data_IF_431848744751
#
_entry.id   IF_431848744751
#
_cell.length_a   1.000
_cell.length_b   1.000
_cell.length_c   1.000
_cell.angle_alpha   90.00
_cell.angle_beta   90.00
_cell.angle_gamma   90.00
#
_symmetry.space_group_name_H-M   'P 1'
#
loop_
_entity.id
_entity.type
_entity.pdbx_description
1 polymer ?
#
# COMPACT_ATOMS: atom_id res chain seq x y z
N UNK A 1 -9.27 2.41 15.67
CA UNK A 1 -8.31 2.92 14.92
C UNK A 1 -8.96 4.17 13.91
N UNK A 2 -7.82 4.96 13.89
CA UNK A 2 -7.79 6.49 13.51
C UNK A 2 -7.92 6.25 11.79
N UNK A 3 -9.53 6.65 11.27
CA UNK A 3 -9.61 6.75 9.91
C UNK A 3 -9.21 7.87 9.24
N UNK A 4 -8.11 8.74 8.84
CA UNK A 4 -7.38 9.75 8.47
C UNK A 4 -7.91 9.78 7.14
N UNK A 5 -8.65 11.11 6.92
CA UNK A 5 -8.83 11.61 5.56
C UNK A 5 -7.80 12.29 5.09
N UNK A 6 -7.82 11.51 3.58
CA UNK A 6 -6.41 12.36 3.02
C UNK A 6 -6.71 13.27 1.22
N UNK A 7 -8.09 13.04 1.08
CA UNK A 7 -8.24 13.54 -0.13
C UNK A 7 -9.91 12.99 0.23
N UNK A 8 -11.27 14.02 -0.77
CA UNK A 8 -12.48 13.02 -1.07
C UNK A 8 -12.05 11.84 -1.61
N UNK A 9 -13.03 11.11 -0.77
CA UNK A 9 -13.09 9.79 -1.02
C UNK A 9 -11.52 9.00 -1.14
N UNK A 10 -10.58 9.89 -0.39
CA UNK A 10 -9.14 8.71 -0.08
C UNK A 10 -8.63 8.59 1.39
N UNK A 11 -8.45 7.76 2.37
CA UNK A 11 -8.61 7.40 3.74
C UNK A 11 -7.05 6.93 3.71
N UNK A 12 -6.25 6.65 5.05
CA UNK A 12 -5.44 6.12 5.31
C UNK A 12 -5.44 6.19 6.68
N UNK A 13 -5.45 5.09 7.19
CA UNK A 13 -4.94 4.45 8.68
C UNK A 13 -3.98 3.76 9.07
N UNK A 14 -3.12 3.77 10.13
CA UNK A 14 -2.27 2.60 10.55
C UNK A 14 -2.78 1.85 11.62
N UNK A 15 -2.37 0.51 11.62
CA UNK A 15 -2.09 -0.87 13.16
C UNK A 15 -1.34 -1.28 13.33
N UNK A 16 -1.25 -1.41 14.57
CA UNK A 16 0.17 -2.36 14.83
C UNK A 16 -0.13 -3.84 14.77
N UNK A 17 0.48 -4.20 13.82
CA UNK A 17 0.81 -5.02 12.62
C UNK A 17 0.79 -6.51 14.73
N UNK A 18 0.16 -7.48 14.36
CA UNK A 18 0.25 -8.69 15.29
C UNK A 18 1.41 -9.59 15.84
N UNK A 19 2.10 -9.70 14.20
CA UNK A 19 3.49 -10.21 14.82
C UNK A 19 4.78 -9.33 14.49
N UNK A 20 4.46 -8.18 14.43
CA UNK A 20 5.60 -7.11 15.32
C UNK A 20 6.09 -7.83 16.36
N UNK A 21 7.57 -7.78 16.32
CA UNK A 21 8.84 -8.03 17.37
C UNK A 21 9.90 -7.10 17.00
N UNK A 22 10.75 -6.71 18.46
CA UNK A 22 11.67 -6.02 17.86
C UNK A 22 12.87 -6.96 16.83
N UNK A 23 13.63 -6.33 16.19
CA UNK A 23 14.37 -7.41 15.07
C UNK A 23 15.76 -6.22 15.54
N UNK A 24 16.66 -7.21 14.76
CA UNK A 24 18.51 -6.60 14.59
C UNK A 24 17.87 -5.57 13.32
N UNK A 25 18.71 -4.15 13.68
CA UNK A 25 18.69 -3.41 12.62
C UNK A 25 19.00 -3.55 11.16
N UNK A 26 18.03 -3.55 10.36
CA UNK A 26 18.53 -3.76 9.06
C UNK A 26 18.05 -5.19 8.72
N UNK A 27 17.37 -5.93 9.38
CA UNK A 27 16.93 -7.48 9.54
C UNK A 27 15.82 -7.50 8.02
N UNK A 28 15.19 -8.98 7.92
CA UNK A 28 14.29 -8.85 7.11
C UNK A 28 12.92 -8.70 7.70
N UNK A 29 13.00 -8.64 9.37
CA UNK A 29 12.13 -8.51 10.60
C UNK A 29 12.32 -7.02 11.13
N UNK A 30 12.87 -6.08 10.44
CA UNK A 30 13.22 -4.73 11.02
C UNK A 30 12.34 -3.75 10.45
N UNK A 31 10.81 -4.22 10.43
CA UNK A 31 9.98 -2.82 10.51
C UNK A 31 8.63 -2.22 10.94
N UNK A 32 8.46 -1.50 10.80
CA UNK A 32 7.98 -0.32 11.52
C UNK A 32 6.15 -0.77 12.29
N UNK A 33 6.21 -1.29 13.95
CA UNK A 33 4.99 -1.96 14.66
C UNK A 33 4.07 -1.40 13.41
N UNK A 34 3.76 0.03 13.58
CA UNK A 34 2.48 0.85 12.41
C UNK A 34 2.41 0.40 11.18
N UNK A 35 1.60 -0.11 10.94
CA UNK A 35 1.48 -0.69 8.85
C UNK A 35 0.48 0.15 8.40
N UNK A 36 0.57 0.71 7.44
CA UNK A 36 -0.30 1.47 6.76
C UNK A 36 -1.44 0.77 5.97
N UNK A 37 -2.52 1.65 5.35
CA UNK A 37 -3.55 0.75 5.21
C UNK A 37 -4.35 1.15 4.36
N UNK A 38 -4.99 1.86 2.98
CA UNK A 38 -6.09 2.55 2.57
C UNK A 38 -6.95 1.94 2.25
N UNK A 39 -8.42 2.71 2.02
CA UNK A 39 -9.58 2.98 1.48
C UNK A 39 -10.06 3.80 0.45
N UNK A 40 -9.99 3.82 -0.59
CA UNK A 40 -10.48 4.58 -1.30
C UNK A 40 -12.19 4.02 -2.13
N UNK A 41 -13.13 5.14 -2.24
CA UNK A 41 -14.09 4.96 -2.82
C UNK A 41 -14.05 5.10 -3.94
N UNK A 42 -13.43 4.19 -5.29
CA UNK A 42 -13.85 4.51 -6.59
C UNK A 42 -15.60 4.45 -6.99
N UNK A 43 -15.45 4.56 -8.46
CA UNK A 43 -16.95 4.88 -9.01
C UNK A 43 -17.66 3.57 -9.20
N UNK A 44 -17.66 2.43 -8.70
CA UNK A 44 -18.26 1.23 -8.60
C UNK A 44 -17.76 0.23 -7.20
N UNK A 45 -17.31 0.84 -6.61
CA UNK A 45 -16.45 -0.39 -5.37
C UNK A 45 -15.73 0.88 -4.24
N UNK A 46 -16.21 0.33 -3.22
CA UNK A 46 -14.93 0.68 -1.72
C UNK A 46 -13.83 -0.09 -1.96
N UNK A 47 -12.70 0.36 -2.24
CA UNK A 47 -11.67 -0.51 -2.19
C UNK A 47 -10.39 -0.09 -0.88
N UNK A 48 -10.62 -1.45 -0.23
CA UNK A 48 -9.51 -1.56 0.57
C UNK A 48 -7.96 -2.10 0.15
N UNK A 49 -7.04 -1.52 0.31
CA UNK A 49 -5.35 -1.73 0.02
C UNK A 49 -4.69 -2.14 1.08
N UNK A 50 -4.25 -3.01 0.85
CA UNK A 50 -3.56 -4.07 1.86
C UNK A 50 -4.33 -3.96 3.25
N UNK A 51 -5.35 -4.00 3.45
CA UNK A 51 -6.01 -3.90 5.17
C UNK A 51 -5.72 -4.75 6.23
N UNK A 52 -4.93 -3.77 7.37
CA UNK A 52 -4.96 -4.51 8.59
C UNK A 52 -5.75 -3.35 9.57
N UNK A 53 -6.92 -4.66 10.00
CA UNK A 53 -7.77 -3.94 10.96
C UNK A 53 -7.17 -4.95 12.40
N UNK A 54 -7.03 -4.14 13.54
CA UNK A 54 -7.14 -4.19 14.49
C UNK A 54 -8.67 -5.34 14.96
N UNK A 55 -8.26 -6.12 16.02
CA UNK A 55 -9.25 -6.86 16.48
C UNK A 55 -10.82 -6.02 17.24
N UNK A 56 -12.02 -6.37 16.90
CA UNK A 56 -13.06 -5.75 17.27
C UNK A 56 -12.87 -4.19 16.30
N UNK A 57 -12.03 -3.64 15.68
CA UNK A 57 -11.69 -2.08 15.52
C UNK A 57 -12.51 -1.63 13.97
N UNK A 58 -13.60 -2.15 13.75
CA UNK A 58 -14.23 -2.02 12.34
C UNK A 58 -14.96 -0.98 12.12
N UNK A 59 -15.63 -0.44 13.10
CA UNK A 59 -16.70 0.84 13.61
C UNK A 59 -16.25 2.04 11.91
N UNK A 60 -15.11 2.27 12.15
CA UNK A 60 -14.93 3.59 11.14
C UNK A 60 -15.13 3.01 9.75
N UNK A 61 -14.74 1.96 9.26
CA UNK A 61 -14.81 1.37 8.29
C UNK A 61 -16.75 1.24 7.57
N UNK A 62 -16.67 0.18 9.17
CA UNK A 62 -18.41 -0.09 8.72
C UNK A 62 -19.04 1.22 8.50
N UNK A 63 -18.93 2.33 9.08
CA UNK A 63 -19.26 4.00 8.77
C UNK A 63 -18.79 3.94 6.99
N UNK A 64 -18.16 4.00 6.76
CA UNK A 64 -17.65 4.42 5.43
C UNK A 64 -18.39 3.30 4.50
N UNK A 65 -18.30 1.86 4.23
CA UNK A 65 -18.36 1.19 3.27
C UNK A 65 -19.95 0.90 3.74
N UNK A 66 -20.92 1.90 4.99
CA UNK A 66 -22.33 1.81 4.46
C UNK A 66 -22.84 2.92 3.63
N UNK A 67 -22.03 4.25 3.99
CA UNK A 67 -22.25 5.62 3.85
C UNK A 67 -22.29 5.31 2.40
N UNK A 68 -21.50 4.50 1.46
CA UNK A 68 -21.24 4.72 0.32
C UNK A 68 -22.13 3.49 -0.52
N UNK A 69 -22.48 2.14 0.61
CA UNK A 69 -23.36 1.76 -0.22
C UNK A 69 -22.77 0.38 -1.77
N UNK A 70 -21.71 0.68 -2.14
CA UNK A 70 -20.58 0.03 -3.28
C UNK A 70 -20.37 -1.34 -2.72
N UNK A 71 -20.00 -2.10 -3.57
CA UNK A 71 -19.27 -3.62 -3.53
C UNK A 71 -18.09 -3.24 -2.72
N UNK A 72 -17.48 -3.65 -1.83
CA UNK A 72 -16.40 -3.89 -1.42
C UNK A 72 -15.41 -5.25 -1.96
N UNK A 73 -14.27 -4.22 -2.43
CA UNK A 73 -13.29 -4.84 -3.37
C UNK A 73 -11.35 -4.74 -2.53
N UNK A 74 -10.86 -5.99 -1.96
CA UNK A 74 -9.65 -5.94 -1.55
C UNK A 74 -8.70 -5.64 -2.83
N UNK A 75 -7.75 -4.87 -2.69
CA UNK A 75 -6.13 -5.12 -3.35
C UNK A 75 -5.22 -5.40 -2.48
N UNK A 76 -4.15 -6.36 -3.09
CA UNK A 76 -3.12 -6.61 -2.18
C UNK A 76 -1.97 -6.28 -3.19
N UNK A 77 -1.00 -5.54 -2.60
CA UNK A 77 0.06 -4.98 -3.23
C UNK A 77 1.46 -6.48 -3.17
N UNK A 78 1.33 -7.14 -2.51
CA UNK A 78 2.41 -7.72 -2.21
C UNK A 78 1.87 -9.05 -1.34
N UNK A 79 2.42 -10.15 -1.54
CA UNK A 79 1.83 -11.52 -1.19
C UNK A 79 1.53 -11.45 0.74
N UNK A 80 2.61 -11.18 1.40
CA UNK A 80 2.17 -11.11 2.67
C UNK A 80 1.50 -9.95 3.16
N UNK A 81 1.29 -8.77 2.71
CA UNK A 81 0.20 -7.55 2.79
C UNK A 81 -1.28 -8.62 2.55
N UNK A 82 -1.28 -9.99 2.75
CA UNK A 82 -2.90 -10.23 3.04
C UNK A 82 -3.65 -9.61 4.29
N UNK A 83 -2.87 -9.69 5.27
CA UNK A 83 -3.31 -9.42 5.82
C UNK A 83 -4.82 -9.73 7.18
N UNK A 84 -5.94 -8.54 6.87
CA UNK A 84 -7.30 -8.74 6.86
C UNK A 84 -8.13 -8.48 6.05
N UNK A 85 -7.24 -9.19 4.62
CA UNK A 85 -8.24 -9.38 3.15
C UNK A 85 -9.21 -10.22 3.62
N UNK A 86 -8.88 -11.41 4.51
CA UNK A 86 -10.01 -12.10 4.24
C UNK A 86 -11.24 -12.37 5.78
N UNK A 87 -10.94 -11.52 6.45
CA UNK A 87 -11.88 -10.87 7.23
C UNK A 87 -12.36 -10.01 6.65
N UNK A 88 -12.03 -9.08 5.65
CA UNK A 88 -12.83 -7.55 5.04
C UNK A 88 -13.81 -8.66 4.02
N UNK A 89 -13.13 -9.58 3.27
CA UNK A 89 -14.08 -10.42 2.13
C UNK A 89 -15.06 -10.60 3.21
N UNK A 90 -14.78 -11.55 3.88
CA UNK A 90 -16.06 -11.96 4.66
C UNK A 90 -17.34 -11.15 5.49
N UNK A 91 -16.68 -10.28 5.89
CA UNK A 91 -17.43 -9.23 6.52
C UNK A 91 -18.61 -8.82 5.98
N UNK A 92 -18.05 -8.25 4.64
CA UNK A 92 -18.63 -7.44 3.79
C UNK A 92 -19.29 -8.01 2.59
N UNK A 93 -19.44 -9.34 2.40
CA UNK A 93 -19.56 -10.22 1.18
C UNK A 93 -18.57 -9.66 -0.03
N UNK A 94 -17.43 -9.10 0.27
CA UNK A 94 -16.53 -8.58 -0.67
C UNK A 94 -15.97 -9.27 -1.69
N UNK A 95 -14.90 -8.82 -2.32
CA UNK A 95 -13.78 -9.69 -3.07
C UNK A 95 -12.12 -9.15 -3.15
N UNK A 96 -11.30 -10.16 -3.21
CA UNK A 96 -10.20 -9.59 -3.49
C UNK A 96 -9.76 -9.43 -5.37
N UNK A 97 -9.12 -9.02 -5.79
CA UNK A 97 -8.47 -9.11 -7.09
C UNK A 97 -7.15 -8.89 -6.77
N UNK A 98 -5.88 -9.09 -8.22
CA UNK A 98 -4.98 -8.80 -8.61
C UNK A 98 -4.77 -9.22 -9.59
N UNK A 99 -3.27 -9.03 -10.16
CA UNK A 99 -3.14 -8.91 -11.11
C UNK A 99 -3.92 -9.92 -12.55
N UNK A 100 -4.30 -9.47 -13.57
CA UNK A 100 -5.72 -10.21 -14.14
C UNK A 100 -6.65 -10.22 -13.83
N UNK A 101 -6.74 -9.85 -12.83
CA UNK A 101 -8.51 -10.06 -12.58
C UNK A 101 -9.10 -7.92 -13.25
N UNK A 102 -10.31 -8.09 -13.32
CA UNK A 102 -11.19 -6.57 -13.28
C UNK A 102 -11.28 -6.45 -12.31
N UNK A 103 -10.59 -5.07 -11.91
CA UNK A 103 -10.70 -4.46 -11.23
C UNK A 103 -11.48 -2.56 -11.58
N UNK A 104 -12.00 -2.54 -10.14
CA UNK A 104 -12.45 -1.47 -10.12
C UNK A 104 -12.35 -0.02 -10.89
N UNK A 105 -13.32 1.08 -11.62
CA UNK A 105 -12.90 1.74 -12.53
C UNK A 105 -11.92 3.03 -11.44
N UNK A 106 -10.87 3.26 -11.74
CA UNK A 106 -9.87 4.10 -11.32
C UNK A 106 -9.08 3.49 -10.44
N UNK A 107 -8.97 2.18 -10.29
CA UNK A 107 -7.93 1.55 -9.68
C UNK A 107 -7.46 0.87 -10.92
N UNK A 108 -5.59 0.76 -10.52
CA UNK A 108 -4.48 0.42 -11.36
C UNK A 108 -4.04 -0.51 -10.54
N UNK A 109 -3.15 -1.19 -11.24
CA UNK A 109 -1.81 -1.92 -10.69
C UNK A 109 -1.14 -1.73 -11.89
N UNK A 110 0.26 -1.57 -11.09
CA UNK A 110 1.49 -0.71 -11.40
C UNK A 110 2.43 -2.07 -10.94
N UNK A 111 2.88 -3.19 -12.14
CA UNK A 111 3.77 -4.05 -11.57
C UNK A 111 5.34 -3.80 -11.82
N UNK A 112 6.19 -4.26 -10.81
CA UNK A 112 7.07 -4.19 -10.53
C UNK A 112 7.80 -5.86 -10.09
N UNK A 113 7.84 -6.43 -11.52
CA UNK A 113 7.53 -7.49 -11.94
C UNK A 113 9.30 -8.53 -10.96
N UNK A 114 9.87 -7.65 -11.18
CA UNK A 114 11.41 -8.16 -10.67
C UNK A 114 11.60 -8.12 -9.10
N UNK A 115 10.88 -7.56 -8.33
CA UNK A 115 10.55 -7.05 -7.06
C UNK A 115 9.45 -7.88 -6.47
N UNK A 116 8.58 -8.68 -7.19
CA UNK A 116 7.52 -9.48 -6.75
C UNK A 116 6.67 -8.54 -5.88
N UNK A 117 5.78 -7.93 -6.97
CA UNK A 117 4.91 -6.19 -6.04
C UNK A 117 4.37 -6.04 -7.06
N UNK A 118 3.32 -5.49 -7.07
CA UNK A 118 1.58 -4.98 -7.52
C UNK A 118 1.72 -3.40 -7.20
N UNK A 119 1.81 -2.54 -7.12
CA UNK A 119 1.86 -1.50 -6.74
C UNK A 119 0.27 -0.67 -6.80
N UNK A 120 -0.12 0.30 -6.55
CA UNK A 120 -2.08 0.50 -6.69
C UNK A 120 -1.84 2.19 -7.21
N UNK A 121 -2.12 2.21 -8.18
CA UNK A 121 -2.25 3.68 -9.04
C UNK A 121 -3.65 4.20 -8.61
N UNK A 122 -3.69 5.53 -8.58
CA UNK A 122 -5.11 6.21 -7.95
C UNK A 122 -5.18 7.03 -9.13
N UNK A 123 -5.32 7.22 -10.05
CA UNK A 123 -5.48 8.63 -10.79
C UNK A 123 -6.06 9.71 -10.68
N UNK A 124 -7.41 9.52 -10.28
CA UNK A 124 -8.29 10.78 -9.94
C UNK A 124 -7.63 10.94 -8.55
N UNK A 125 -6.96 10.76 -7.72
CA UNK A 125 -6.33 11.11 -6.68
C UNK A 125 -4.25 11.43 -6.86
N UNK A 126 -4.50 11.23 -7.98
CA UNK A 126 -2.87 11.16 -8.57
C UNK A 126 -2.10 10.36 -7.11
N UNK A 127 -2.32 9.64 -6.81
CA UNK A 127 -1.78 8.58 -5.34
C UNK A 127 -1.38 7.29 -6.07
N UNK A 128 -0.24 7.33 -5.51
CA UNK A 128 0.55 5.77 -5.39
C UNK A 128 0.68 5.02 -4.19
N UNK A 129 0.25 3.55 -4.00
CA UNK A 129 -0.19 3.09 -3.37
C UNK A 129 0.82 1.83 -3.28
N UNK A 130 2.29 2.08 -2.49
CA UNK A 130 3.35 0.55 -3.01
C UNK A 130 2.97 -0.17 -1.33
N UNK A 131 3.55 -1.41 -1.26
CA UNK A 131 3.61 -2.40 -0.45
C UNK A 131 4.98 -1.93 0.39
N UNK A 132 5.99 -2.34 -0.48
CA UNK A 132 7.22 -2.38 0.83
C UNK A 132 8.37 -2.64 -0.08
N UNK A 133 8.47 -2.34 -1.27
CA UNK A 133 9.66 -1.55 -2.37
C UNK A 133 9.80 -0.07 -1.99
N UNK A 134 8.59 0.55 -1.73
CA UNK A 134 8.99 2.08 -2.03
C UNK A 134 8.31 2.42 -0.13
N UNK A 135 9.65 2.86 0.59
CA UNK A 135 9.26 3.35 2.30
C UNK A 135 9.23 4.59 2.30
N UNK A 136 8.32 4.96 3.38
CA UNK A 136 8.12 6.69 3.92
C UNK A 136 9.00 6.66 4.84
N UNK A 137 10.33 7.55 4.44
CA UNK A 137 11.84 8.11 5.30
C UNK A 137 11.63 8.77 6.53
N UNK A 138 12.07 8.32 7.66
CA UNK A 138 11.59 8.46 8.87
C UNK A 138 12.41 10.29 9.12
N UNK A 139 13.42 10.99 7.91
CA UNK A 139 14.12 11.54 7.96
C UNK A 139 13.13 12.78 6.98
N UNK A 140 12.40 12.27 6.45
CA UNK A 140 11.68 13.12 5.52
C UNK A 140 11.44 12.59 3.95
N UNK A 141 10.47 12.06 3.35
CA UNK A 141 9.74 11.37 1.85
C UNK A 141 10.07 9.95 1.72
N UNK A 142 10.67 9.68 0.89
CA UNK A 142 11.15 8.02 0.60
C UNK A 142 12.29 7.87 0.53
N UNK A 143 12.44 6.21 0.99
CA UNK A 143 13.20 5.31 0.20
C UNK A 143 13.10 3.97 -0.18
N UNK A 144 13.78 3.44 -0.61
CA UNK A 144 14.12 1.90 -1.13
C UNK A 144 13.89 1.13 0.24
N UNK A 145 13.79 -0.26 0.30
CA UNK A 145 13.45 -0.96 1.31
C UNK A 145 15.07 -1.93 1.45
N UNK A 146 15.69 -2.26 2.97
CA UNK A 146 16.94 -2.38 2.33
C UNK A 146 16.59 -4.32 1.92
N UNK A 147 17.98 -4.21 1.65
CA UNK A 147 18.44 -5.55 0.59
C UNK A 147 17.83 -6.64 0.90
N UNK A 148 18.29 -6.73 2.61
CA UNK A 148 17.65 -7.62 3.33
C UNK A 148 16.37 -8.29 3.21
N UNK A 149 15.23 -7.29 2.73
CA UNK A 149 14.11 -7.44 2.48
C UNK A 149 13.83 -7.99 1.02
N UNK A 150 14.65 -8.28 -0.24
CA UNK A 150 14.97 -8.31 -1.19
C UNK A 150 15.42 -10.01 -1.19
N UNK A 151 15.76 -10.27 0.30
CA UNK A 151 15.90 -12.26 -0.22
C UNK A 151 14.78 -13.40 -0.66
N UNK A 152 13.67 -13.18 -0.18
CA UNK A 152 12.68 -13.82 -0.44
C UNK A 152 12.10 -13.78 -1.66
N UNK A 153 13.14 -12.71 -2.94
CA UNK A 153 12.42 -13.50 -4.43
C UNK A 153 12.69 -14.02 -5.07
N UNK A 154 12.05 -14.83 -6.22
CA UNK A 154 12.25 -15.65 -6.93
C UNK A 154 14.10 -16.10 -7.83
N UNK A 155 14.00 -14.49 -7.79
CA UNK A 155 15.25 -14.36 -8.95
C UNK A 155 15.70 -13.08 -7.82
N UNK A 156 17.16 -13.19 -7.60
CA UNK A 156 18.50 -12.29 -7.07
C UNK A 156 17.90 -11.18 -7.63
N UNK A 157 17.73 -9.79 -6.58
CA UNK A 157 17.41 -8.29 -7.21
C UNK A 157 18.24 -7.89 -6.06
N UNK A 158 19.29 -7.18 -6.59
CA UNK A 158 20.26 -6.18 -5.31
C UNK A 158 19.55 -4.87 -5.41
N UNK A 159 19.95 -3.46 -4.97
CA UNK A 159 19.84 -2.38 -4.60
C UNK A 159 19.45 -1.84 -6.10
N UNK A 160 20.24 -1.59 -6.80
CA UNK A 160 20.68 -1.07 -7.84
C UNK A 160 19.37 -1.84 -9.11
N UNK A 161 19.40 -3.13 -9.12
CA UNK A 161 18.48 -3.83 -9.94
C UNK A 161 16.83 -3.54 -9.50
N UNK A 162 16.50 -3.04 -8.25
CA UNK A 162 14.96 -2.74 -7.35
C UNK A 162 15.19 -1.23 -7.81
N UNK A 163 16.07 0.03 -7.94
CA UNK A 163 15.93 1.38 -8.33
C UNK A 163 15.76 1.61 -9.66
N UNK A 164 15.99 0.24 -10.95
CA UNK A 164 15.83 0.36 -12.30
C UNK A 164 14.55 -0.08 -12.30
N UNK A 165 14.06 -1.07 -11.48
CA UNK A 165 12.85 -1.65 -11.59
C UNK A 165 11.67 -0.68 -11.18
N UNK A 166 12.08 0.19 -10.81
CA UNK A 166 10.92 1.35 -9.92
C UNK A 166 11.15 2.63 -10.77
N UNK A 167 12.16 2.78 -11.52
CA UNK A 167 12.00 4.45 -12.43
C UNK A 167 10.64 3.94 -13.52
N UNK A 168 10.43 3.03 -13.76
CA UNK A 168 8.84 3.80 -14.52
C UNK A 168 7.77 4.04 -14.08
N UNK A 169 7.98 4.45 -12.22
CA UNK A 169 7.15 5.02 -12.06
C UNK A 169 7.26 6.74 -11.97
N UNK A 170 8.11 6.90 -12.25
CA UNK A 170 8.71 8.08 -12.66
C UNK A 170 8.00 9.19 -13.97
N UNK A 171 7.12 8.25 -14.92
CA UNK A 171 6.01 8.31 -15.77
C UNK A 171 4.72 8.86 -15.26
N UNK A 172 4.43 8.56 -13.89
CA UNK A 172 3.11 8.60 -13.49
C UNK A 172 3.10 9.88 -12.99
N UNK A 173 2.11 10.86 -12.50
CA UNK A 173 1.91 12.34 -12.49
C UNK A 173 1.75 12.41 -10.68
N UNK A 174 2.74 11.42 -9.74
CA UNK A 174 2.50 11.20 -8.63
C UNK A 174 2.35 12.21 -8.13
N UNK A 175 1.52 12.51 -7.00
CA UNK A 175 1.07 14.01 -6.20
C UNK A 175 1.04 13.35 -4.56
N UNK A 176 1.23 11.89 -4.53
CA UNK A 176 1.18 11.50 -3.12
C UNK A 176 1.35 10.00 -3.12
N UNK A 177 1.95 9.78 -1.96
CA UNK A 177 2.44 8.20 -2.26
C UNK A 177 1.95 7.50 -0.25
N UNK A 178 0.96 6.53 -0.39
CA UNK A 178 0.66 6.24 0.61
C UNK A 178 1.37 5.13 0.88
N UNK A 179 2.63 4.73 1.56
CA UNK A 179 3.35 3.61 1.82
C UNK A 179 2.60 3.30 3.22
N UNK A 180 2.97 1.69 3.30
CA UNK A 180 2.99 0.41 4.62
C UNK A 180 3.31 0.71 5.19
N UNK A 181 4.86 1.14 5.03
CA UNK A 181 6.26 1.45 6.64
C UNK A 181 6.34 2.71 6.44
N UNK A 182 6.70 3.85 7.59
CA UNK A 182 6.91 5.20 8.07
C UNK A 182 5.79 5.93 7.40
N UNK A 183 6.50 7.44 7.40
CA UNK A 183 5.38 8.81 7.12
C UNK A 183 4.77 8.13 5.02
N UNK A 184 3.78 8.85 4.90
CA UNK A 184 3.50 8.88 3.51
C UNK A 184 3.76 10.38 3.23
N UNK A 185 4.09 10.61 1.61
CA UNK A 185 4.40 11.66 1.09
C UNK A 185 2.78 11.79 0.85
N UNK A 186 2.01 13.63 0.91
CA UNK A 186 1.47 14.27 0.45
C UNK A 186 0.92 15.04 -0.04
N UNK A 187 2.34 15.72 -0.76
CA UNK A 187 2.58 16.00 -1.55
C UNK A 187 3.99 16.62 -2.38
N UNK A 188 3.88 16.68 -4.02
CA UNK A 188 5.53 16.58 -4.74
C UNK A 188 5.77 15.16 -4.59
N UNK A 189 4.72 14.17 -4.67
CA UNK A 189 5.45 12.64 -4.74
C UNK A 189 6.46 12.34 -6.07
N UNK A 190 6.07 12.89 -6.96
CA UNK A 190 7.16 11.56 -8.43
C UNK A 190 8.40 13.03 -7.90
N UNK A 191 8.55 13.50 -7.45
CA UNK A 191 10.02 14.48 -6.62
C UNK A 191 10.64 13.73 -5.36
N UNK A 192 9.55 13.20 -4.61
CA UNK A 192 10.06 12.22 -3.48
C UNK A 192 10.50 10.97 -3.93
N UNK A 193 9.42 10.40 -5.35
CA UNK A 193 9.87 9.16 -5.56
C UNK A 193 11.57 9.27 -6.40
N UNK A 194 11.26 10.25 -7.11
CA UNK A 194 12.89 10.58 -7.75
C UNK A 194 14.30 10.90 -7.09
N UNK A 195 13.68 11.31 -5.72
CA UNK A 195 14.69 11.15 -4.87
C UNK A 195 15.70 10.16 -4.02
N UNK A 196 14.23 9.27 -4.25
CA UNK A 196 14.22 7.77 -3.64
C UNK A 196 15.05 7.07 -4.48
N UNK A 197 15.26 7.15 -5.70
CA UNK A 197 15.66 6.55 -6.18
C UNK A 197 17.36 7.02 -7.51
N UNK A 198 17.96 7.96 -7.13
CA UNK A 198 18.49 8.72 -7.03
C UNK A 198 19.82 8.51 -6.82
#
# INVERSE_FOLDING_TARGET
>A
MELRRIDQGLWRWTTPHPDWRPAEPGSVEDWDREVGSVLVNAADATVLIDPLVADDDWDDLDAQVTRWGLPVVVVTTIGWHARSRDAVVERWSGRAVGPGDDLPVGVELVPVQAAGESMVWLPAHRTLVPGDRLLGDPAGGLRTCPDSWLGSLPAPLDHAGLVLALRPLLELPVRRVLVSHGPPVLEDGRAAVARALA
#
